data_IF_383876728419
#
_entry.id   IF_383876728419
#
_cell.length_a   1.000
_cell.length_b   1.000
_cell.length_c   1.000
_cell.angle_alpha   90.00
_cell.angle_beta   90.00
_cell.angle_gamma   90.00
#
_symmetry.space_group_name_H-M   'P 1'
#
loop_
_entity.id
_entity.type
_entity.pdbx_description
1 polymer ?
#
# COMPACT_ATOMS: atom_id res chain seq x y z
N UNK A 1 5.88 15.40 11.32
CA UNK A 1 4.42 14.69 11.57
C UNK A 1 3.53 15.39 10.23
N UNK A 2 4.01 16.58 10.09
CA UNK A 2 2.90 17.55 9.43
C UNK A 2 2.36 16.47 7.83
N UNK A 3 3.78 15.39 7.51
CA UNK A 3 3.38 15.12 5.98
C UNK A 3 2.04 14.27 5.93
N UNK A 4 1.96 13.77 6.86
CA UNK A 4 0.78 12.31 7.51
C UNK A 4 -0.31 13.03 7.79
N UNK A 5 -0.36 14.40 8.27
CA UNK A 5 -2.04 14.71 8.50
C UNK A 5 -2.18 15.74 7.28
N UNK A 6 -0.98 15.89 6.42
CA UNK A 6 -1.59 16.57 5.25
C UNK A 6 -2.38 15.18 4.41
N UNK A 7 -1.95 13.99 4.27
CA UNK A 7 -2.29 13.16 3.59
C UNK A 7 -3.76 12.81 4.29
N UNK A 8 -3.57 12.63 5.36
CA UNK A 8 -5.00 12.17 5.85
C UNK A 8 -5.92 13.10 5.57
N UNK A 9 -5.78 14.59 5.74
CA UNK A 9 -6.90 15.32 5.32
C UNK A 9 -6.72 15.60 3.72
N UNK A 10 -6.25 15.27 2.48
CA UNK A 10 -6.58 15.14 1.48
C UNK A 10 -7.14 13.69 1.30
N UNK A 11 -6.85 12.61 1.85
CA UNK A 11 -8.26 11.57 1.67
C UNK A 11 -9.63 11.47 2.62
N UNK A 12 -9.36 12.05 3.68
CA UNK A 12 -10.35 12.79 3.98
C UNK A 12 -11.58 13.18 2.88
N UNK A 13 -11.03 13.74 2.43
CA UNK A 13 -11.92 14.99 1.31
C UNK A 13 -12.39 13.85 0.24
N UNK A 14 -11.86 12.75 0.35
CA UNK A 14 -12.67 12.12 -0.95
C UNK A 14 -14.03 11.37 -0.23
N UNK A 15 -13.76 11.22 1.30
CA UNK A 15 -14.27 10.47 1.50
C UNK A 15 -16.04 10.16 1.73
N UNK A 16 -16.47 11.50 0.85
CA UNK A 16 -17.55 12.21 0.60
C UNK A 16 -18.04 11.49 -1.40
N UNK A 17 -16.41 10.77 -1.67
CA UNK A 17 -16.87 10.53 -3.52
C UNK A 17 -17.56 9.44 -3.51
N UNK A 18 -16.90 8.38 -2.55
CA UNK A 18 -17.54 6.90 -1.79
C UNK A 18 -18.82 7.02 -1.64
N UNK A 19 -20.06 6.23 -1.76
CA UNK A 19 -21.12 5.92 -1.00
C UNK A 19 -21.24 4.84 -0.35
N UNK A 20 -19.81 3.78 -0.34
CA UNK A 20 -19.97 2.58 0.58
C UNK A 20 -18.90 2.79 1.12
N UNK A 21 -18.89 2.73 2.68
CA UNK A 21 -17.98 2.75 3.71
C UNK A 21 -16.52 1.82 3.79
N UNK A 22 -16.81 0.63 3.27
CA UNK A 22 -16.22 -0.40 2.93
C UNK A 22 -15.45 -0.48 1.78
N UNK A 23 -16.29 0.45 0.35
CA UNK A 23 -15.16 1.14 -0.39
C UNK A 23 -13.85 1.86 -0.08
N UNK A 24 -14.55 2.86 0.42
CA UNK A 24 -13.30 3.92 1.46
C UNK A 24 -12.12 3.37 2.02
N UNK A 25 -12.25 2.82 3.09
CA UNK A 25 -11.74 1.79 3.56
C UNK A 25 -10.86 1.08 2.95
N UNK A 26 -11.31 0.09 1.86
CA UNK A 26 -10.31 -0.49 0.50
C UNK A 26 -9.59 0.83 -0.20
N UNK A 27 -9.94 1.51 -0.23
CA UNK A 27 -9.09 2.70 -1.15
C UNK A 27 -8.10 3.09 0.25
N UNK A 28 -8.27 3.50 1.19
CA UNK A 28 -7.58 3.73 2.41
C UNK A 28 -6.41 3.28 2.24
N UNK A 29 -6.78 1.39 2.23
CA UNK A 29 -5.44 0.54 2.75
C UNK A 29 -4.23 0.53 1.17
N UNK A 30 -5.05 0.46 0.28
CA UNK A 30 -4.78 0.51 -0.93
C UNK A 30 -3.55 1.63 -1.14
N UNK A 31 -3.93 2.74 -0.57
CA UNK A 31 -3.13 3.95 -1.17
C UNK A 31 -2.26 4.30 -0.25
N UNK A 32 -2.41 3.40 1.22
CA UNK A 32 -1.58 3.63 2.49
C UNK A 32 0.07 2.21 1.66
N UNK A 33 -0.50 1.04 1.54
CA UNK A 33 0.20 0.51 0.43
C UNK A 33 1.13 0.28 -0.56
N UNK A 34 0.84 1.45 -1.10
CA UNK A 34 1.47 2.11 -2.16
C UNK A 34 2.18 3.20 -1.30
N UNK A 35 1.79 3.91 -0.41
CA UNK A 35 3.00 4.92 -0.12
C UNK A 35 4.46 4.58 0.76
N UNK A 36 3.66 3.47 1.61
CA UNK A 36 4.61 2.51 2.59
C UNK A 36 5.55 1.57 1.36
N UNK A 37 4.93 1.33 -0.14
CA UNK A 37 5.91 0.12 -0.82
C UNK A 37 7.00 1.02 -1.82
N UNK A 38 6.21 2.27 -2.08
CA UNK A 38 7.23 3.48 -2.76
C UNK A 38 8.64 3.76 -2.32
N UNK A 39 8.71 3.38 -1.09
CA UNK A 39 9.90 3.12 -0.46
C UNK A 39 11.84 2.17 -1.13
N UNK A 40 12.26 2.39 -1.94
CA UNK A 40 12.10 1.21 -2.97
C UNK A 40 13.21 0.20 -2.34
N UNK A 41 13.82 0.89 -1.08
CA UNK A 41 14.81 -0.76 -0.45
C UNK A 41 14.23 -2.32 0.17
N UNK A 42 13.13 -1.84 0.19
CA UNK A 42 12.68 -3.01 1.05
C UNK A 42 11.76 -3.60 0.66
N UNK A 43 10.84 -3.20 -0.02
CA UNK A 43 9.89 -4.43 -0.66
C UNK A 43 9.81 -5.06 -1.92
N UNK A 44 10.66 -4.99 -2.72
CA UNK A 44 11.57 -5.72 -3.86
C UNK A 44 12.37 -7.00 -2.89
N UNK A 45 12.99 -6.17 -1.98
CA UNK A 45 13.57 -7.61 -0.57
C UNK A 45 12.25 -8.36 0.26
N UNK A 46 10.98 -7.87 0.38
CA UNK A 46 10.08 -8.81 0.84
C UNK A 46 9.67 -10.14 -0.24
N UNK A 47 9.31 -9.66 -1.70
CA UNK A 47 9.04 -10.36 -2.56
C UNK A 47 10.14 -10.89 -2.92
N UNK A 48 11.19 -11.03 -2.78
CA UNK A 48 12.42 -12.03 -2.73
C UNK A 48 12.37 -13.00 -2.16
N UNK A 49 11.76 -12.73 -0.44
CA UNK A 49 11.83 -13.05 0.78
C UNK A 49 10.70 -14.33 0.57
N UNK A 50 10.08 -14.21 0.31
CA UNK A 50 8.61 -14.98 0.70
C UNK A 50 8.40 -15.79 -1.06
N UNK A 51 9.82 -16.43 -1.69
CA UNK A 51 9.73 -17.79 -1.93
C UNK A 51 9.55 -17.90 -3.23
N UNK A 52 11.01 -17.34 -4.15
CA UNK A 52 11.19 -17.91 -5.25
C UNK A 52 12.76 -18.30 -5.21
N UNK A 53 12.65 -18.78 -3.94
CA UNK A 53 14.22 -19.41 -4.03
C UNK A 53 14.68 -20.34 -5.33
N UNK A 54 15.41 -20.35 -6.09
CA UNK A 54 15.51 -21.23 -7.27
C UNK A 54 15.45 -22.27 -7.31
N UNK A 55 15.66 -23.13 -5.89
CA UNK A 55 15.16 -24.74 -5.30
C UNK A 55 14.03 -25.21 -5.96
N UNK A 56 12.67 -24.52 -6.60
CA UNK A 56 11.87 -24.76 -7.45
C UNK A 56 11.94 -25.44 -8.43
N UNK A 57 12.94 -24.59 -9.07
CA UNK A 57 12.79 -24.67 -10.83
C UNK A 57 13.88 -25.88 -10.98
N UNK A 58 13.74 -27.21 -10.89
CA UNK A 58 14.37 -27.95 -11.45
C UNK A 58 13.84 -28.80 -12.85
N UNK A 59 14.68 -28.83 -13.82
CA UNK A 59 14.47 -29.11 -14.95
C UNK A 59 13.33 -30.71 -15.12
#
# INVERSE_FOLDING_TARGET
MELYERIEQIVLTFRPVFSREASFEWFVLLLWGVLLTTQPSGVTSYVNGIGLSEGYYHP
#
